data_IF_584911285730
#
_entry.id   IF_584911285730
#
_cell.length_a   1.000
_cell.length_b   1.000
_cell.length_c   1.000
_cell.angle_alpha   90.00
_cell.angle_beta   90.00
_cell.angle_gamma   90.00
#
_symmetry.space_group_name_H-M   'P 1'
#
loop_
_entity.id
_entity.type
_entity.pdbx_description
1 polymer ?
#
# COMPACT_ATOMS: atom_id res chain seq x y z
N UNK A 1 -64.43 -39.69 17.08
CA UNK A 1 -64.68 -39.06 18.50
C UNK A 1 -62.88 -38.91 18.71
N UNK A 2 -62.16 -37.93 18.77
CA UNK A 2 -62.81 -36.43 19.16
C UNK A 2 -62.14 -35.73 20.00
N UNK A 3 -61.84 -34.52 19.29
CA UNK A 3 -61.04 -32.80 19.78
C UNK A 3 -60.01 -32.97 20.00
N UNK A 4 -58.85 -32.25 19.04
CA UNK A 4 -58.20 -31.03 19.88
C UNK A 4 -57.98 -29.53 18.66
N UNK A 5 -58.84 -28.50 18.93
CA UNK A 5 -58.61 -27.75 18.32
C UNK A 5 -58.03 -26.33 19.41
N UNK A 6 -57.65 -25.79 18.89
CA UNK A 6 -57.03 -24.19 18.84
C UNK A 6 -57.20 -23.77 20.38
N UNK A 7 -55.71 -23.72 20.34
CA UNK A 7 -56.19 -22.18 20.70
C UNK A 7 -54.58 -20.95 20.33
N UNK A 8 -54.85 -20.01 19.52
CA UNK A 8 -54.08 -18.66 19.29
C UNK A 8 -53.87 -18.05 20.69
N UNK A 9 -52.35 -17.89 20.43
CA UNK A 9 -51.91 -16.53 21.00
C UNK A 9 -52.83 -15.56 21.99
N UNK A 10 -51.68 -15.43 23.22
CA UNK A 10 -52.24 -13.97 23.91
C UNK A 10 -50.27 -13.34 24.84
N UNK A 11 -50.02 -12.64 24.21
CA UNK A 11 -49.57 -11.13 24.52
C UNK A 11 -49.46 -11.00 25.97
N UNK A 12 -47.98 -10.59 25.65
CA UNK A 12 -47.65 -9.48 25.91
C UNK A 12 -46.81 -9.50 27.60
N UNK A 13 -45.20 -9.78 27.76
CA UNK A 13 -44.90 -8.50 28.28
C UNK A 13 -44.48 -8.93 30.06
N UNK A 14 -42.88 -9.36 30.26
CA UNK A 14 -42.31 -9.30 30.54
C UNK A 14 -40.44 -9.13 30.75
N UNK A 15 -39.84 -8.54 29.82
CA UNK A 15 -38.89 -7.26 31.09
C UNK A 15 -38.54 -7.72 31.84
N UNK A 16 -37.16 -8.43 31.71
CA UNK A 16 -35.83 -8.07 32.19
C UNK A 16 -34.91 -8.94 31.93
N UNK A 17 -33.87 -8.03 30.82
CA UNK A 17 -32.22 -7.52 30.80
C UNK A 17 -31.06 -9.16 31.07
N UNK A 18 -30.34 -9.18 29.86
CA UNK A 18 -29.03 -9.79 30.54
C UNK A 18 -28.69 -10.08 29.09
N UNK A 19 -27.62 -9.06 28.99
CA UNK A 19 -26.29 -8.79 28.78
C UNK A 19 -26.27 -9.38 26.81
N UNK A 20 -25.71 -7.78 26.32
CA UNK A 20 -25.14 -7.61 24.74
C UNK A 20 -23.80 -8.78 24.68
N UNK A 21 -24.45 -9.53 23.55
CA UNK A 21 -23.19 -10.21 22.79
C UNK A 21 -23.34 -10.03 21.46
N UNK A 22 -23.34 -8.55 21.35
CA UNK A 22 -22.63 -8.03 20.15
C UNK A 22 -21.07 -8.36 20.36
N UNK A 23 -20.51 -9.34 20.28
CA UNK A 23 -18.94 -9.72 20.18
C UNK A 23 -18.68 -10.38 18.72
N UNK A 24 -18.11 -8.71 17.99
CA UNK A 24 -17.03 -9.14 17.25
C UNK A 24 -17.09 -10.04 15.98
N UNK A 25 -17.96 -9.46 15.14
CA UNK A 25 -17.71 -9.74 13.50
C UNK A 25 -16.24 -8.89 13.20
N UNK A 26 -15.02 -8.96 13.85
CA UNK A 26 -13.99 -8.69 13.27
C UNK A 26 -13.92 -8.48 11.90
N UNK A 27 -14.55 -7.38 10.97
CA UNK A 27 -14.21 -7.05 10.26
C UNK A 27 -12.57 -6.05 10.13
N UNK A 28 -11.76 -7.35 9.82
CA UNK A 28 -10.06 -6.45 9.66
C UNK A 28 -10.41 -5.74 8.11
N UNK A 29 -10.84 -4.73 8.43
CA UNK A 29 -10.65 -4.22 7.49
C UNK A 29 -9.38 -3.39 7.06
N UNK A 30 -8.55 -4.84 7.05
CA UNK A 30 -7.30 -4.36 6.25
C UNK A 30 -7.11 -3.02 5.89
N UNK A 31 -6.44 -2.06 6.30
CA UNK A 31 -6.25 -0.93 5.51
C UNK A 31 -4.94 -0.99 5.23
N UNK A 32 -5.47 -1.33 3.33
CA UNK A 32 -4.77 -1.40 2.50
C UNK A 32 -4.30 0.07 2.65
N UNK A 33 -3.12 -0.25 2.97
CA UNK A 33 -2.35 1.38 3.08
C UNK A 33 -1.75 1.59 1.65
N UNK A 34 -2.86 2.22 0.93
CA UNK A 34 -2.29 2.59 -0.08
C UNK A 34 -0.94 3.44 -0.08
N UNK A 35 0.39 3.15 -0.85
CA UNK A 35 1.19 4.64 -0.94
C UNK A 35 0.26 5.17 -1.82
N UNK A 36 -0.46 6.22 -1.56
CA UNK A 36 -1.47 7.35 -1.94
C UNK A 36 -0.52 8.76 -1.85
N UNK A 37 -0.13 9.02 -3.28
CA UNK A 37 0.04 9.91 -3.18
C UNK A 37 1.59 10.83 -3.74
N UNK A 38 2.21 10.41 -4.02
CA UNK A 38 3.32 11.11 -4.45
C UNK A 38 3.72 11.14 -6.23
N UNK A 39 2.95 10.59 -6.73
CA UNK A 39 2.37 10.24 -8.44
C UNK A 39 2.08 11.07 -8.32
N UNK A 40 0.88 11.79 -8.18
CA UNK A 40 -0.21 12.62 -8.63
C UNK A 40 0.03 14.02 -8.40
N UNK A 41 0.79 14.61 -8.07
CA UNK A 41 1.71 15.68 -8.12
C UNK A 41 2.44 15.86 -8.90
N UNK A 42 3.69 14.87 -8.82
CA UNK A 42 4.54 15.09 -9.82
C UNK A 42 4.34 14.93 -11.38
N UNK A 43 3.40 14.29 -11.54
CA UNK A 43 2.46 14.04 -13.16
C UNK A 43 2.15 15.30 -13.54
N UNK A 44 1.19 15.81 -12.37
CA UNK A 44 0.40 17.02 -12.74
C UNK A 44 1.69 18.17 -13.14
N UNK A 45 2.50 18.07 -12.63
CA UNK A 45 3.91 19.07 -12.32
C UNK A 45 4.50 19.12 -13.53
N UNK A 46 5.18 17.52 -13.98
CA UNK A 46 5.49 17.48 -15.21
C UNK A 46 4.87 17.25 -16.43
N UNK A 47 3.82 16.97 -16.14
CA UNK A 47 3.36 17.46 -17.63
C UNK A 47 2.99 15.85 -18.87
N UNK A 48 3.54 15.33 -18.08
CA UNK A 48 4.73 13.69 -18.83
C UNK A 48 3.86 12.24 -18.75
N UNK A 49 2.86 11.83 -20.04
CA UNK A 49 2.89 10.49 -20.04
C UNK A 49 3.82 9.58 -20.60
N UNK A 50 5.39 10.21 -19.83
CA UNK A 50 6.65 8.77 -19.19
C UNK A 50 7.31 9.36 -18.25
N UNK A 51 7.42 9.21 -16.85
CA UNK A 51 8.26 9.15 -16.16
C UNK A 51 8.93 8.03 -15.32
N UNK A 52 10.00 8.01 -14.94
CA UNK A 52 10.74 7.24 -14.38
C UNK A 52 10.89 7.36 -12.63
N UNK A 53 9.84 6.72 -11.85
CA UNK A 53 10.08 6.77 -10.50
C UNK A 53 11.37 6.43 -9.79
N UNK A 54 11.83 7.12 -9.14
CA UNK A 54 13.64 6.38 -8.52
C UNK A 54 12.87 6.41 -6.89
N UNK A 55 12.96 5.33 -6.19
CA UNK A 55 12.86 5.52 -4.84
C UNK A 55 14.46 5.19 -4.28
N UNK A 56 14.89 6.32 -3.68
CA UNK A 56 16.38 6.15 -3.14
C UNK A 56 16.50 4.96 -1.98
N UNK A 57 17.69 4.45 -2.06
CA UNK A 57 18.38 3.67 -1.15
C UNK A 57 18.06 3.60 0.04
N UNK A 58 17.49 3.04 1.36
CA UNK A 58 16.58 3.36 2.56
C UNK A 58 15.67 3.77 2.77
N UNK A 59 14.51 3.95 2.05
CA UNK A 59 13.26 4.58 2.04
C UNK A 59 12.77 3.29 3.00
N UNK A 60 11.77 4.41 3.68
CA UNK A 60 10.75 3.46 4.59
C UNK A 60 9.52 3.20 3.86
N UNK A 61 8.91 1.69 4.49
CA UNK A 61 7.79 1.39 3.78
C UNK A 61 7.51 0.50 4.86
N UNK A 62 5.79 0.19 4.95
CA UNK A 62 5.30 -0.55 6.17
C UNK A 62 5.26 -1.73 5.40
N UNK A 63 5.53 -3.08 5.84
CA UNK A 63 5.47 -4.66 5.11
C UNK A 63 5.03 -5.44 6.36
N UNK A 64 4.26 -5.77 5.91
CA UNK A 64 3.27 -7.05 7.18
C UNK A 64 3.03 -6.09 8.60
N UNK A 65 2.36 -4.62 8.36
CA UNK A 65 2.58 -3.84 9.54
C UNK A 65 3.60 -3.15 10.28
N UNK A 66 4.89 -3.70 9.86
CA UNK A 66 6.03 -2.87 10.20
C UNK A 66 7.16 -2.27 9.39
N UNK A 67 7.79 -1.26 9.83
CA UNK A 67 8.62 -0.05 8.79
C UNK A 67 9.52 -1.09 8.95
N UNK A 68 10.38 -1.06 7.63
CA UNK A 68 11.04 -1.70 6.48
C UNK A 68 12.30 -0.90 5.45
N UNK A 69 13.28 -0.90 5.91
CA UNK A 69 14.24 -0.05 5.15
C UNK A 69 14.26 -0.86 3.51
N UNK A 70 14.00 -0.32 2.69
CA UNK A 70 14.09 -0.36 1.15
C UNK A 70 15.07 -0.70 0.33
N UNK A 71 16.06 -1.78 -0.27
CA UNK A 71 16.94 -1.25 -1.22
C UNK A 71 16.53 -2.36 -2.48
N UNK A 72 17.13 -1.54 -3.60
CA UNK A 72 17.26 -2.00 -4.71
C UNK A 72 18.26 -2.33 -5.32
N UNK A 73 18.76 -2.57 -6.05
CA UNK A 73 20.17 -3.05 -6.93
C UNK A 73 20.34 -2.29 -8.47
N UNK A 74 19.35 -0.79 -8.52
CA UNK A 74 20.02 -0.35 -9.52
C UNK A 74 20.69 1.34 -9.46
N UNK A 75 21.32 1.06 -10.11
CA UNK A 75 21.86 2.52 -10.27
C UNK A 75 21.07 3.70 -9.96
N UNK A 76 21.33 4.44 -9.29
CA UNK A 76 20.35 6.11 -9.11
C UNK A 76 21.10 7.11 -10.47
N UNK A 77 19.60 7.09 -11.09
CA UNK A 77 20.35 7.94 -12.25
C UNK A 77 19.82 9.31 -12.42
N UNK A 78 20.72 10.12 -12.44
CA UNK A 78 20.33 11.74 -13.04
C UNK A 78 19.91 12.22 -14.25
N UNK A 79 19.72 11.57 -14.98
CA UNK A 79 18.97 11.99 -15.85
C UNK A 79 18.10 10.92 -16.55
N UNK A 80 16.69 11.10 -17.11
CA UNK A 80 15.93 10.24 -17.30
C UNK A 80 15.82 9.04 -17.98
N UNK A 81 15.42 7.98 -17.95
CA UNK A 81 16.28 6.50 -18.44
C UNK A 81 14.83 6.15 -19.58
N UNK A 82 15.46 5.80 -20.78
CA UNK A 82 14.51 5.32 -21.91
C UNK A 82 13.47 4.72 -21.41
N UNK A 83 11.97 4.18 -21.60
CA UNK A 83 11.20 5.89 -22.98
C UNK A 83 10.80 6.77 -22.42
N UNK A 84 11.77 7.49 -20.73
CA UNK A 84 11.20 8.54 -20.22
C UNK A 84 11.59 9.32 -20.78
N UNK A 85 11.06 10.78 -20.56
CA UNK A 85 11.51 11.92 -21.10
C UNK A 85 12.06 12.91 -19.04
N UNK A 86 11.59 12.28 -17.66
CA UNK A 86 11.41 12.72 -16.91
C UNK A 86 11.80 11.68 -15.83
N UNK A 87 12.45 12.67 -14.70
CA UNK A 87 12.76 11.55 -13.20
C UNK A 87 12.23 12.17 -12.55
N UNK A 88 11.32 12.00 -11.61
CA UNK A 88 10.84 11.57 -9.93
C UNK A 88 11.36 11.12 -8.76
N UNK A 89 12.09 11.56 -7.79
CA UNK A 89 12.84 11.15 -6.88
C UNK A 89 11.54 10.70 -5.26
N UNK A 90 11.65 9.71 -4.77
CA UNK A 90 10.16 9.65 -3.59
C UNK A 90 11.31 10.11 -3.06
N UNK A 91 10.58 10.88 -2.13
CA UNK A 91 11.43 11.84 -0.74
C UNK A 91 12.42 13.34 -1.22
N UNK A 92 11.74 13.51 -2.68
CA UNK A 92 12.47 14.95 -3.47
C UNK A 92 13.74 15.01 -3.66
N UNK A 93 14.45 14.27 -3.62
CA UNK A 93 15.92 14.67 -3.51
C UNK A 93 16.45 13.70 -4.61
N UNK A 94 17.68 13.55 -5.37
CA UNK A 94 18.50 12.84 -6.01
C UNK A 94 19.13 12.83 -5.03
N UNK A 95 19.78 11.55 -5.32
CA UNK A 95 20.91 10.50 -4.79
C UNK A 95 21.89 9.88 -5.89
N UNK A 96 23.44 9.71 -4.84
CA UNK A 96 24.12 9.33 -5.72
C UNK A 96 24.68 8.09 -5.26
N UNK A 97 24.95 6.92 -6.46
CA UNK A 97 25.11 6.03 -6.48
C UNK A 97 24.44 4.54 -6.57
N UNK A 98 24.07 3.14 -5.69
CA UNK A 98 23.68 2.06 -5.97
C UNK A 98 22.70 2.01 -5.13
N UNK A 99 21.39 0.70 -5.16
CA UNK A 99 20.72 0.29 -4.40
C UNK A 99 19.48 1.23 -4.56
N UNK A 100 19.00 2.36 -5.85
CA UNK A 100 17.34 2.58 -5.89
C UNK A 100 16.71 1.85 -6.49
N UNK A 101 15.48 1.83 -6.47
CA UNK A 101 14.94 1.20 -7.26
C UNK A 101 14.24 2.05 -8.36
N UNK A 102 14.75 1.99 -9.63
CA UNK A 102 13.87 2.45 -11.22
C UNK A 102 12.87 1.81 -11.35
N UNK A 103 11.74 2.62 -11.58
CA UNK A 103 10.55 1.97 -11.82
C UNK A 103 10.42 2.91 -13.18
N UNK A 104 11.20 2.54 -14.58
CA UNK A 104 10.76 3.02 -15.67
C UNK A 104 8.84 2.81 -16.22
N UNK A 105 8.95 3.37 -17.86
CA UNK A 105 7.35 3.00 -17.73
C UNK A 105 6.61 1.79 -18.12
N UNK A 106 8.04 1.20 -18.68
CA UNK A 106 7.99 -0.33 -19.11
C UNK A 106 8.14 -1.30 -18.25
N UNK A 107 8.58 -0.88 -16.80
CA UNK A 107 8.86 -2.03 -15.41
C UNK A 107 7.67 -2.32 -14.95
N UNK A 108 7.63 -3.57 -15.11
CA UNK A 108 6.49 -4.64 -14.48
C UNK A 108 6.67 -5.27 -12.89
N UNK A 109 8.06 -5.43 -12.87
CA UNK A 109 8.49 -5.88 -11.54
C UNK A 109 9.75 -5.02 -11.26
N UNK A 110 10.09 -5.36 -9.99
CA UNK A 110 11.25 -4.66 -8.68
C UNK A 110 11.59 -5.62 -7.97
N UNK A 111 12.86 -6.12 -8.48
CA UNK A 111 13.25 -6.68 -7.37
C UNK A 111 14.20 -5.53 -6.15
N UNK A 112 13.91 -6.10 -4.72
CA UNK A 112 13.72 -4.89 -3.77
C UNK A 112 14.30 -5.96 -2.23
N UNK A 113 15.15 -5.74 -1.43
CA UNK A 113 15.70 -5.96 -0.20
C UNK A 113 15.07 -5.19 0.72
N UNK A 114 14.24 -5.74 1.80
CA UNK A 114 13.87 -5.17 2.86
C UNK A 114 15.32 -5.60 3.99
N UNK A 115 15.54 -4.62 4.82
CA UNK A 115 15.43 -5.01 6.15
C UNK A 115 14.81 -4.39 7.26
N UNK A 116 14.60 -5.26 8.56
CA UNK A 116 14.30 -5.07 9.61
C UNK A 116 15.15 -4.18 10.41
N UNK A 117 14.27 -3.26 11.46
CA UNK A 117 15.44 -3.05 13.02
C UNK A 117 15.95 -4.29 13.49
N UNK A 118 15.39 -5.96 13.46
CA UNK A 118 15.63 -6.29 13.88
C UNK A 118 16.84 -7.33 13.55
N UNK A 119 17.56 -6.27 11.78
CA UNK A 119 18.39 -7.24 11.42
C UNK A 119 18.09 -7.83 10.42
N UNK A 120 16.96 -8.12 10.55
CA UNK A 120 16.12 -9.58 9.52
C UNK A 120 16.05 -9.31 7.99
N UNK A 121 16.59 -9.81 7.11
CA UNK A 121 16.72 -9.29 5.52
C UNK A 121 16.29 -10.25 4.63
N UNK A 122 15.16 -10.11 3.88
CA UNK A 122 14.41 -10.38 2.95
C UNK A 122 14.37 -9.75 1.77
N UNK A 123 14.64 -11.16 0.46
CA UNK A 123 14.19 -10.01 -0.73
C UNK A 123 13.35 -10.90 -1.35
N UNK A 124 12.75 -9.69 -1.78
CA UNK A 124 11.50 -10.02 -2.81
C UNK A 124 11.77 -9.35 -4.26
N UNK A 125 9.98 -10.25 -5.13
CA UNK A 125 9.59 -9.14 -6.35
C UNK A 125 8.33 -8.30 -6.50
N UNK A 126 8.56 -7.37 -6.49
CA UNK A 126 7.40 -6.90 -6.42
C UNK A 126 6.60 -6.35 -7.61
N UNK A 127 5.17 -6.59 -8.08
CA UNK A 127 4.66 -6.36 -9.46
C UNK A 127 4.29 -4.66 -8.90
N UNK A 128 4.55 -3.91 -10.50
CA UNK A 128 4.16 -2.81 -10.65
C UNK A 128 2.74 -2.69 -11.00
N UNK A 129 1.82 -2.01 -10.23
CA UNK A 129 0.44 -1.61 -10.52
C UNK A 129 0.32 -0.38 -10.94
N UNK A 130 -0.19 -0.21 -11.52
CA UNK A 130 -0.35 1.39 -12.45
C UNK A 130 -1.90 1.14 -12.89
N UNK A 131 -2.28 2.56 -12.35
CA UNK A 131 -3.76 2.81 -12.23
C UNK A 131 -4.02 4.06 -12.28
N UNK A 132 -5.21 4.60 -12.69
CA UNK A 132 -5.87 6.31 -13.04
C UNK A 132 -6.92 6.23 -12.11
N UNK A 133 -6.40 7.27 -11.33
CA UNK A 133 -7.59 7.87 -10.47
C UNK A 133 -8.01 9.06 -10.77
N UNK A 134 -9.28 9.25 -11.31
CA UNK A 134 -9.62 10.85 -11.64
C UNK A 134 -9.03 11.38 -12.52
N UNK A 135 -8.85 10.74 -13.81
CA UNK A 135 -7.50 10.76 -15.04
C UNK A 135 -6.03 11.74 -14.22
N UNK A 136 -5.58 11.25 -12.82
CA UNK A 136 -4.74 10.81 -12.39
C UNK A 136 -3.56 9.62 -12.47
N UNK A 137 -2.80 9.11 -13.09
CA UNK A 137 -1.75 8.28 -13.04
C UNK A 137 -1.41 8.36 -11.61
N UNK A 138 -1.62 6.26 -11.06
CA UNK A 138 -1.16 6.08 -9.77
C UNK A 138 -0.23 5.22 -9.95
N UNK A 139 1.00 5.15 -9.39
CA UNK A 139 2.13 3.70 -9.33
C UNK A 139 1.91 3.92 -7.81
N UNK A 140 1.30 1.92 -8.03
CA UNK A 140 1.32 1.44 -6.96
C UNK A 140 2.58 0.10 -6.92
N UNK A 141 2.95 -0.05 -5.43
CA UNK A 141 3.84 -1.51 -6.10
C UNK A 141 2.98 -2.40 -4.79
N UNK A 142 3.09 -3.93 -5.23
CA UNK A 142 2.50 -4.79 -4.86
C UNK A 142 2.88 -6.22 -4.98
N UNK A 143 3.39 -6.93 -3.61
CA UNK A 143 3.81 -8.07 -3.23
C UNK A 143 3.07 -9.05 -3.34
N UNK A 144 4.13 -10.31 -3.94
CA UNK A 144 4.06 -11.76 -4.22
C UNK A 144 2.28 -12.35 -3.83
N UNK A 145 2.35 -11.68 -2.44
CA UNK A 145 1.48 -12.45 -1.14
C UNK A 145 -0.25 -11.41 -1.77
N UNK A 146 -0.16 -10.47 -2.73
CA UNK A 146 -1.42 -9.52 -3.03
C UNK A 146 -1.29 -8.25 -2.21
N UNK A 147 -0.66 -7.85 -1.25
CA UNK A 147 -0.49 -6.83 -0.58
C UNK A 147 0.23 -5.64 -0.64
N UNK A 148 -0.57 -4.60 -1.25
CA UNK A 148 -0.03 -3.15 -1.32
C UNK A 148 1.33 -2.91 -0.33
N UNK A 149 2.03 -2.07 -0.88
CA UNK A 149 3.02 -1.32 -0.10
C UNK A 149 2.37 -0.09 0.58
N UNK A 150 2.93 0.29 1.67
CA UNK A 150 2.57 2.07 1.94
C UNK A 150 3.80 2.37 2.32
N UNK A 151 3.94 3.53 2.72
CA UNK A 151 4.91 4.60 3.40
C UNK A 151 4.96 4.01 4.83
N UNK A 152 6.00 4.01 5.28
CA UNK A 152 5.97 3.37 6.57
C UNK A 152 5.40 5.24 7.05
N UNK A 153 4.51 5.15 8.70
CA UNK A 153 4.08 6.42 9.67
C UNK A 153 5.15 6.73 9.79
N UNK A 154 5.29 7.99 8.91
CA UNK A 154 5.91 9.58 9.15
C UNK A 154 5.89 9.80 10.94
N UNK A 155 6.19 9.05 12.13
CA UNK A 155 5.83 9.48 13.19
C UNK A 155 6.35 10.95 13.35
N UNK A 156 5.87 12.00 13.30
CA UNK A 156 5.97 13.32 13.07
C UNK A 156 6.36 13.19 14.85
N UNK A 157 7.79 13.52 14.90
CA UNK A 157 8.10 13.98 16.43
C UNK A 157 7.92 15.99 16.53
N UNK A 158 7.07 16.05 17.12
CA UNK A 158 6.34 17.36 17.61
C UNK A 158 7.72 18.04 18.66
#
# INVERSE_FOLDING_TARGET
MGREMSNMNRNLKAADVLVAMAACISTIAANAGVLTDIGAAAYKAAGAPSVTTVIPPGYQVEVGGHDRLMMGSDLCPRVPVPPSTHLWFMGGHPVDGSGCVVIGPNTQEVPVVLYGSDGARTSEVWSVDRQERNGIPVLRLKRANGEYIADAKRTEKR
#
